data_IF_473048397555
#
_entry.id   IF_473048397555
#
_cell.length_a   1.000
_cell.length_b   1.000
_cell.length_c   1.000
_cell.angle_alpha   90.00
_cell.angle_beta   90.00
_cell.angle_gamma   90.00
#
_symmetry.space_group_name_H-M   'P 1'
#
loop_
_entity.id
_entity.type
_entity.pdbx_description
1 polymer ?
#
# COMPACT_ATOMS: atom_id res chain seq x y z
N UNK A 1 -2.54 -1.99 2.79
CA UNK A 1 -3.78 -0.89 3.33
C UNK A 1 -3.35 0.55 3.22
N UNK A 2 -4.15 1.78 3.86
CA UNK A 2 -3.82 2.61 3.91
C UNK A 2 -2.53 3.06 4.55
N UNK A 3 -1.40 2.36 4.98
CA UNK A 3 0.21 2.53 4.98
C UNK A 3 0.66 3.14 3.45
N UNK A 4 -0.13 2.78 2.37
CA UNK A 4 0.37 3.23 1.27
C UNK A 4 0.50 4.82 1.00
N UNK A 5 -0.40 6.00 1.85
CA UNK A 5 -0.04 6.81 2.04
C UNK A 5 1.35 7.51 2.37
N UNK A 6 2.14 6.66 3.32
CA UNK A 6 3.47 7.37 3.48
C UNK A 6 4.54 6.07 3.47
N UNK A 7 4.06 5.12 2.27
CA UNK A 7 5.25 4.57 1.56
C UNK A 7 5.83 4.95 0.68
N UNK A 8 7.12 4.57 1.16
CA UNK A 8 8.22 5.72 -0.46
C UNK A 8 8.41 4.79 -1.60
N UNK A 9 8.06 3.51 -1.59
CA UNK A 9 8.25 1.97 -2.32
C UNK A 9 6.92 2.88 -3.54
N UNK A 10 5.46 2.71 -3.15
CA UNK A 10 4.61 3.32 -3.96
C UNK A 10 4.54 4.70 -4.43
N UNK A 11 5.30 6.10 -3.52
CA UNK A 11 5.43 7.11 -4.20
C UNK A 11 6.60 6.72 -5.16
N UNK A 12 7.98 6.10 -5.24
CA UNK A 12 8.14 5.91 -6.25
C UNK A 12 8.29 4.96 -7.68
N UNK A 13 6.70 4.33 -7.39
CA UNK A 13 6.17 3.41 -8.57
C UNK A 13 5.59 4.53 -8.95
N UNK A 14 4.79 5.68 -8.51
CA UNK A 14 3.60 6.75 -8.75
C UNK A 14 4.55 7.83 -9.62
N UNK A 15 5.68 8.18 -9.20
CA UNK A 15 6.81 8.69 -9.87
C UNK A 15 6.90 8.31 -11.22
N UNK A 16 6.82 6.66 -11.74
CA UNK A 16 6.98 5.70 -12.52
C UNK A 16 5.69 6.24 -13.42
N UNK A 17 4.69 6.78 -13.28
CA UNK A 17 3.76 7.24 -14.25
C UNK A 17 3.91 7.61 -15.48
N UNK A 18 4.78 8.17 -15.73
CA UNK A 18 5.48 9.07 -16.85
C UNK A 18 6.21 8.24 -18.01
N UNK A 19 6.83 7.14 -17.48
CA UNK A 19 7.54 6.19 -18.19
C UNK A 19 7.11 5.42 -19.48
N UNK A 20 4.99 5.40 -19.86
CA UNK A 20 4.84 4.84 -20.83
C UNK A 20 4.52 3.39 -20.72
N UNK A 21 5.15 2.88 -19.54
CA UNK A 21 4.91 1.44 -18.65
C UNK A 21 4.22 1.23 -17.56
N UNK A 22 3.59 0.01 -17.45
CA UNK A 22 2.96 -0.24 -16.60
C UNK A 22 4.12 -0.14 -15.12
N UNK A 23 3.80 0.39 -13.87
CA UNK A 23 4.40 0.97 -13.20
C UNK A 23 4.17 -0.24 -11.37
N UNK A 24 5.37 -0.84 -11.20
CA UNK A 24 4.74 -1.61 -9.89
C UNK A 24 5.19 -1.48 -8.87
N UNK A 25 4.87 -1.32 -7.51
CA UNK A 25 5.56 -0.98 -5.96
C UNK A 25 5.15 -2.57 -5.46
N UNK A 26 6.60 -3.40 -4.89
CA UNK A 26 6.44 -4.58 -4.44
C UNK A 26 6.93 -4.81 -2.79
N UNK A 27 6.28 -4.64 -2.15
CA UNK A 27 6.68 -5.16 -0.76
C UNK A 27 6.27 -6.72 -0.13
N UNK A 28 7.63 -6.86 0.42
CA UNK A 28 7.49 -8.27 1.27
C UNK A 28 7.20 -8.39 2.51
N UNK A 29 6.18 -9.01 2.95
CA UNK A 29 5.51 -9.09 4.38
C UNK A 29 6.13 -9.61 5.41
N UNK A 30 7.37 -8.74 5.53
CA UNK A 30 8.52 -9.51 6.63
C UNK A 30 9.47 -8.32 7.12
N UNK A 31 9.69 -8.21 8.56
CA UNK A 31 11.38 -7.90 8.77
C UNK A 31 12.25 -8.71 8.91
N UNK A 32 12.06 -9.72 8.58
CA UNK A 32 13.25 -10.56 7.67
C UNK A 32 13.09 -11.23 6.43
N UNK A 33 13.67 -10.86 6.14
CA UNK A 33 12.49 -11.49 4.15
C UNK A 33 13.44 -12.74 3.98
N UNK A 34 13.01 -13.45 4.13
CA UNK A 34 13.69 -14.91 3.96
C UNK A 34 13.39 -15.53 2.72
N UNK A 35 12.21 -15.12 2.36
CA UNK A 35 11.56 -15.55 1.09
C UNK A 35 11.76 -14.69 -0.31
N UNK A 36 12.45 -13.59 -0.46
CA UNK A 36 12.77 -12.84 -1.08
C UNK A 36 12.77 -13.18 -2.85
N UNK A 37 13.55 -14.55 -2.88
CA UNK A 37 13.38 -15.30 -4.15
C UNK A 37 11.61 -15.21 -4.54
N UNK A 38 10.69 -15.79 -3.83
CA UNK A 38 8.96 -15.77 -4.29
C UNK A 38 8.89 -14.28 -4.50
N UNK A 39 9.10 -13.20 -3.86
CA UNK A 39 9.16 -11.89 -4.71
C UNK A 39 9.53 -11.27 -6.23
N UNK A 40 10.77 -11.79 -6.04
CA UNK A 40 11.42 -11.59 -7.13
C UNK A 40 11.02 -12.26 -8.41
N UNK A 41 10.27 -13.56 -8.22
CA UNK A 41 10.09 -14.76 -9.00
C UNK A 41 8.96 -14.04 -9.63
N UNK A 42 7.64 -13.31 -8.85
CA UNK A 42 6.53 -12.68 -9.17
C UNK A 42 6.95 -11.55 -9.83
N UNK A 43 7.78 -10.73 -9.13
CA UNK A 43 8.03 -9.65 -9.87
C UNK A 43 8.41 -9.94 -11.51
N UNK A 44 9.44 -10.76 -11.52
CA UNK A 44 9.80 -11.28 -13.41
C UNK A 44 8.32 -11.46 -14.21
N UNK A 45 7.90 -12.41 -13.04
CA UNK A 45 6.21 -12.89 -14.00
C UNK A 45 5.45 -11.58 -14.81
N UNK A 46 5.61 -10.91 -13.58
CA UNK A 46 5.01 -9.00 -14.37
C UNK A 46 5.18 -8.63 -15.19
N UNK A 47 6.74 -8.41 -15.26
CA UNK A 47 7.57 -7.73 -16.41
C UNK A 47 7.61 -8.72 -17.41
N UNK A 48 7.58 -9.85 -17.09
CA UNK A 48 7.20 -10.59 -18.56
C UNK A 48 6.09 -10.61 -19.05
N UNK A 49 4.84 -10.43 -18.95
CA UNK A 49 3.45 -10.24 -19.01
C UNK A 49 3.02 -8.84 -19.32
N UNK A 50 3.83 -7.97 -19.03
CA UNK A 50 3.36 -6.42 -18.87
C UNK A 50 2.84 -5.72 -19.60
N UNK A 51 3.13 -6.42 -21.47
CA UNK A 51 2.46 -5.61 -22.79
C UNK A 51 1.30 -6.73 -22.82
N UNK A 52 0.38 -6.87 -21.82
CA UNK A 52 -0.75 -7.69 -21.96
C UNK A 52 -1.69 -7.27 -21.48
N UNK A 53 -0.96 -6.20 -20.65
CA UNK A 53 -1.54 -5.57 -19.35
C UNK A 53 -1.98 -4.10 -19.02
N UNK A 54 -3.35 -3.61 -19.79
CA UNK A 54 -3.96 -2.73 -19.95
C UNK A 54 -4.28 -2.00 -18.78
N UNK A 55 -3.88 -0.58 -18.35
CA UNK A 55 -4.11 -0.41 -17.07
C UNK A 55 -4.50 1.46 -17.61
N UNK A 56 -5.51 1.88 -16.58
CA UNK A 56 -6.04 3.00 -16.97
C UNK A 56 -4.53 4.41 -16.42
N UNK A 57 -4.88 5.37 -17.34
CA UNK A 57 -3.68 6.04 -17.27
C UNK A 57 -3.67 6.63 -15.79
N UNK A 58 -2.28 6.90 -14.87
CA UNK A 58 -2.01 7.13 -13.81
C UNK A 58 -2.04 5.88 -13.00
N UNK A 59 -2.37 5.12 -13.26
CA UNK A 59 -2.62 3.57 -12.23
C UNK A 59 -1.42 3.15 -11.97
N UNK A 60 -1.13 2.54 -10.98
CA UNK A 60 0.36 1.86 -10.09
C UNK A 60 -0.23 0.59 -9.67
N UNK A 61 0.58 -0.76 -9.90
CA UNK A 61 -0.06 -2.12 -8.77
C UNK A 61 1.05 -2.14 -8.02
N UNK A 62 0.20 -1.87 -6.35
CA UNK A 62 1.05 -2.52 -5.55
C UNK A 62 0.36 -3.76 -5.12
N UNK A 63 1.89 -4.20 -5.25
CA UNK A 63 1.80 -5.75 -5.30
C UNK A 63 2.33 -6.07 -3.56
N UNK A 64 1.87 -6.55 -2.46
CA UNK A 64 2.30 -7.38 -1.51
C UNK A 64 2.32 -9.04 -1.21
N UNK A 65 3.50 -9.49 -0.87
CA UNK A 65 3.78 -10.76 -1.15
C UNK A 65 4.28 -11.22 0.07
N UNK A 66 3.41 -12.34 0.41
CA UNK A 66 3.80 -13.10 2.10
C UNK A 66 4.90 -13.64 2.08
N UNK A 67 5.48 -13.31 2.78
CA UNK A 67 6.98 -14.29 3.02
C UNK A 67 7.03 -15.73 3.45
N UNK A 68 6.67 -16.50 1.86
CA UNK A 68 6.54 -17.74 2.20
C UNK A 68 7.21 -18.04 1.35
N UNK A 69 7.60 -19.38 1.30
CA UNK A 69 7.98 -20.55 -0.53
C UNK A 69 7.21 -20.33 -1.12
N UNK A 70 8.13 -20.55 -2.20
CA UNK A 70 6.36 -20.27 -3.86
C UNK A 70 5.73 -21.23 -3.61
N UNK A 71 6.37 -22.69 -3.37
CA UNK A 71 5.20 -23.74 -3.24
C UNK A 71 4.31 -23.65 -2.22
N UNK A 72 4.41 -22.49 -1.25
CA UNK A 72 3.46 -22.54 -0.29
C UNK A 72 2.69 -21.20 -0.37
N UNK A 73 2.81 -20.28 -2.17
CA UNK A 73 1.94 -19.37 -2.38
C UNK A 73 0.57 -19.61 -2.92
N UNK A 74 -0.65 -19.66 -2.31
CA UNK A 74 -2.23 -20.29 -2.34
C UNK A 74 -2.33 -19.59 -3.85
N UNK A 75 -1.86 -18.21 -4.37
CA UNK A 75 -2.48 -17.75 -5.71
C UNK A 75 -2.26 -16.43 -5.66
N UNK A 76 -2.88 -15.58 -6.62
CA UNK A 76 -2.72 -14.23 -6.64
C UNK A 76 -4.37 -13.94 -6.53
N UNK A 77 -4.51 -12.78 -5.96
CA UNK A 77 -5.87 -11.83 -5.31
C UNK A 77 -5.71 -10.56 -6.25
N UNK A 78 -6.89 -10.13 -6.84
CA UNK A 78 -7.17 -8.72 -7.05
C UNK A 78 -7.91 -7.95 -5.79
N UNK A 79 -6.99 -6.85 -5.44
CA UNK A 79 -7.38 -6.64 -3.84
C UNK A 79 -8.00 -5.06 -3.97
N UNK A 80 -8.39 -4.51 -2.89
CA UNK A 80 -8.39 -3.07 -2.53
C UNK A 80 -7.05 -3.22 -0.76
N UNK A 81 -7.54 -1.61 -1.21
CA UNK A 81 -6.78 -1.30 0.47
C UNK A 81 -7.75 -1.67 1.79
N UNK A 82 -6.97 -2.37 2.60
CA UNK A 82 -7.71 -2.35 4.02
C UNK A 82 -6.93 -1.24 4.89
N UNK A 83 -7.88 -1.28 6.10
CA UNK A 83 -7.95 0.36 6.53
C UNK A 83 -7.13 -0.30 8.23
N UNK A 84 -6.20 0.42 8.46
CA UNK A 84 -5.44 0.43 10.29
C UNK A 84 -6.55 1.11 10.87
N UNK A 85 -6.78 0.49 11.97
CA UNK A 85 -7.02 0.77 13.57
C UNK A 85 -5.83 2.48 13.89
N UNK A 86 -6.93 3.79 14.75
CA UNK A 86 -5.94 4.47 15.04
C UNK A 86 -4.47 4.26 16.23
N UNK A 87 -3.31 4.49 15.59
CA UNK A 87 -2.20 4.23 16.45
C UNK A 87 -1.96 5.10 17.80
N UNK A 88 -1.36 3.88 18.39
CA UNK A 88 -1.41 4.30 20.52
C UNK A 88 -0.71 6.06 20.08
N UNK A 89 -0.95 6.36 21.40
CA UNK A 89 -0.37 7.29 21.89
C UNK A 89 0.97 7.15 21.67
N UNK A 90 1.77 8.65 21.74
CA UNK A 90 2.90 8.81 21.44
C UNK A 90 3.41 8.45 22.98
N UNK A 91 4.96 7.89 22.87
CA UNK A 91 5.53 7.80 23.98
C UNK A 91 6.47 8.88 24.20
N UNK A 92 6.62 9.46 25.19
CA UNK A 92 7.58 10.45 25.96
C UNK A 92 8.46 9.69 26.28
N UNK A 93 9.74 10.22 25.67
CA UNK A 93 11.34 9.48 26.18
C UNK A 93 12.06 10.66 26.44
N UNK A 94 13.13 10.08 26.80
CA UNK A 94 14.25 11.11 27.49
C UNK A 94 15.81 10.74 26.78
N UNK A 95 16.35 11.38 25.92
CA UNK A 95 17.69 10.69 25.38
C UNK A 95 19.01 10.69 26.71
N UNK A 96 19.98 10.13 26.45
CA UNK A 96 21.30 10.24 27.44
C UNK A 96 21.98 11.62 27.65
N UNK A 97 21.17 12.47 26.60
CA UNK A 97 22.04 14.11 27.28
C UNK A 97 20.50 14.89 27.81
N UNK A 98 20.14 13.56 28.48
CA UNK A 98 18.51 14.83 28.94
C UNK A 98 17.66 15.62 28.08
N UNK A 99 17.35 15.23 26.76
CA UNK A 99 16.52 15.83 26.08
C UNK A 99 15.28 15.31 25.68
N UNK A 100 14.33 15.81 25.89
CA UNK A 100 12.91 15.14 25.30
C UNK A 100 13.05 15.06 23.91
N UNK A 101 12.07 13.70 24.07
CA UNK A 101 11.43 13.30 23.11
C UNK A 101 10.28 12.43 22.44
N UNK A 102 9.30 12.12 21.73
CA UNK A 102 8.67 11.26 21.19
C UNK A 102 8.71 10.23 20.38
N UNK A 103 9.08 9.09 21.07
CA UNK A 103 8.30 7.76 19.64
C UNK A 103 7.14 7.67 19.33
N UNK A 104 7.29 8.20 17.91
CA UNK A 104 5.76 7.84 17.52
C UNK A 104 5.44 6.29 17.35
N UNK A 105 4.11 5.59 17.82
CA UNK A 105 3.57 4.70 17.66
C UNK A 105 3.26 4.11 16.59
N UNK A 106 3.60 2.72 15.89
CA UNK A 106 3.68 2.21 14.89
C UNK A 106 1.57 2.26 14.80
N UNK A 107 1.24 2.00 13.38
CA UNK A 107 -0.04 2.15 13.21
C UNK A 107 -1.05 0.96 13.62
N UNK A 108 -1.83 1.37 14.10
CA UNK A 108 -2.84 0.05 14.86
C UNK A 108 -3.16 -1.05 13.75
N UNK A 109 -3.68 -2.30 14.49
CA UNK A 109 -4.13 -3.15 13.32
C UNK A 109 -5.10 -3.20 12.54
N UNK A 110 -4.99 -4.11 11.80
CA UNK A 110 -6.20 -4.21 10.62
C UNK A 110 -7.27 -3.88 11.16
N UNK A 111 -8.11 -2.39 10.88
CA UNK A 111 -9.61 -2.76 11.46
C UNK A 111 -10.34 -2.74 9.86
N UNK A 112 -10.35 -2.58 8.90
CA UNK A 112 -10.57 -3.46 7.88
C UNK A 112 -9.33 -3.87 7.00
N UNK A 113 -9.88 -5.29 8.04
CA UNK A 113 -9.14 -6.42 6.75
C UNK A 113 -9.65 -7.64 6.83
N UNK A 114 -11.17 -7.47 6.34
CA UNK A 114 -11.64 -8.66 5.64
C UNK A 114 -11.60 -9.44 4.70
N UNK A 115 -12.14 -10.06 4.15
CA UNK A 115 -11.95 -10.78 2.36
C UNK A 115 -11.84 -9.62 1.54
N UNK A 116 -11.35 -9.83 0.47
CA UNK A 116 -11.06 -8.75 -0.53
C UNK A 116 -10.28 -7.76 -0.16
N UNK A 117 -9.37 -7.40 1.09
CA UNK A 117 -8.31 -6.47 1.36
C UNK A 117 -6.99 -7.09 1.32
N UNK A 118 -6.22 -5.90 0.62
CA UNK A 118 -4.69 -6.73 0.73
C UNK A 118 -4.43 -7.56 1.82
N UNK A 119 -4.93 -6.88 3.18
CA UNK A 119 -3.96 -7.57 4.10
C UNK A 119 -4.86 -8.91 4.46
N UNK A 120 -5.86 -9.38 4.07
CA UNK A 120 -6.53 -10.63 4.12
C UNK A 120 -5.95 -11.93 3.44
N UNK A 121 -5.94 -10.81 1.90
CA UNK A 121 -5.12 -11.81 1.19
C UNK A 121 -3.89 -12.06 1.59
N UNK A 122 -3.20 -11.58 1.84
CA UNK A 122 -1.58 -12.11 2.51
C UNK A 122 -1.49 -12.43 3.45
N UNK A 123 -2.63 -12.65 4.39
CA UNK A 123 -2.62 -13.29 5.38
C UNK A 123 -3.17 -15.14 5.36
N UNK A 124 -3.50 -14.54 4.33
CA UNK A 124 -4.11 -16.35 4.00
C UNK A 124 -2.92 -16.86 2.42
N UNK A 125 -1.80 -16.12 2.61
CA UNK A 125 -0.85 -16.58 2.03
C UNK A 125 -0.60 -16.42 -0.08
N UNK A 126 -1.80 -15.74 -0.15
CA UNK A 126 -2.06 -14.82 -1.13
C UNK A 126 -0.90 -13.62 -1.96
N UNK A 127 -0.60 -13.68 -2.44
CA UNK A 127 -0.21 -12.35 -3.43
C UNK A 127 -1.09 -11.55 -3.89
N UNK A 128 -1.26 -10.48 -3.06
CA UNK A 128 -2.33 -9.13 -3.35
C UNK A 128 -1.39 -8.27 -4.08
N UNK A 129 -2.90 -8.12 -5.76
CA UNK A 129 -2.32 -7.48 -6.35
C UNK A 129 -3.29 -5.70 -6.19
N UNK A 130 -3.05 -4.58 -5.76
CA UNK A 130 -4.23 -3.71 -5.66
C UNK A 130 -3.90 -2.68 -6.53
N UNK A 131 -4.74 -2.14 -7.77
CA UNK A 131 -4.46 -1.30 -8.67
C UNK A 131 -4.81 0.41 -7.83
N UNK A 132 -4.06 1.14 -7.92
CA UNK A 132 -4.10 2.60 -7.17
C UNK A 132 -3.57 3.75 -8.43
N UNK A 133 -4.71 4.44 -8.17
CA UNK A 133 -4.82 6.20 -8.79
C UNK A 133 -4.32 6.79 -7.99
N UNK A 134 -3.29 8.18 -9.11
CA UNK A 134 -2.65 9.09 -8.08
C UNK A 134 -4.09 9.90 -7.81
N UNK A 135 -4.91 10.36 -8.53
CA UNK A 135 -5.63 11.10 -8.52
C UNK A 135 -6.30 10.73 -7.08
N UNK A 136 -6.48 11.84 -5.84
CA UNK A 136 -6.93 11.81 -5.23
C UNK A 136 -7.90 12.48 -4.38
N UNK A 137 -8.67 13.30 -5.47
CA UNK A 137 -10.04 14.17 -5.42
C UNK A 137 -11.07 13.44 -4.81
N UNK A 138 -11.85 13.72 -3.98
CA UNK A 138 -12.92 13.21 -4.08
C UNK A 138 -14.48 14.60 -4.73
N UNK A 139 -14.10 13.93 -5.97
CA UNK A 139 -15.20 14.81 -6.64
C UNK A 139 -17.06 14.61 -6.11
N UNK A 140 -17.31 13.44 -5.73
CA UNK A 140 -18.76 13.61 -5.31
C UNK A 140 -18.67 14.43 -3.86
N UNK A 141 -17.51 14.93 -3.31
CA UNK A 141 -17.40 15.59 -1.84
C UNK A 141 -17.86 16.68 -2.15
N UNK A 142 -17.31 17.36 -3.26
CA UNK A 142 -17.97 18.49 -3.75
C UNK A 142 -19.71 19.57 -3.35
N UNK A 143 -20.25 18.43 -3.38
CA UNK A 143 -22.15 19.12 -3.47
C UNK A 143 -22.14 19.38 -2.32
N UNK A 144 -22.25 20.48 -1.93
CA UNK A 144 -23.01 21.24 -0.85
C UNK A 144 -21.48 22.59 0.04
N UNK A 145 -20.42 21.74 -0.48
CA UNK A 145 -18.81 22.38 -0.02
C UNK A 145 -19.04 23.76 -0.63
N UNK A 146 -19.54 23.72 -2.26
CA UNK A 146 -19.63 25.12 -2.99
C UNK A 146 -20.11 26.66 -1.64
N UNK A 147 -21.50 26.02 -1.71
CA UNK A 147 -22.22 27.00 -0.83
C UNK A 147 -21.80 27.26 0.77
N UNK A 148 -21.44 26.58 1.29
CA UNK A 148 -20.34 26.45 2.31
C UNK A 148 -19.30 27.38 2.55
N UNK A 149 -18.23 27.21 1.59
CA UNK A 149 -17.22 28.26 1.06
C UNK A 149 -17.92 29.25 0.66
N UNK A 150 -18.82 29.89 0.08
CA UNK A 150 -19.49 30.88 -0.24
C UNK A 150 -19.88 31.93 0.99
N UNK A 151 -20.38 30.82 1.64
CA UNK A 151 -20.55 31.62 3.28
C UNK A 151 -19.61 32.06 4.16
N UNK A 152 -18.56 31.72 3.85
CA UNK A 152 -16.89 32.47 4.85
C UNK A 152 -16.99 33.96 4.29
N UNK A 153 -17.39 34.09 3.27
CA UNK A 153 -17.02 35.63 2.40
C UNK A 153 -18.06 36.96 2.62
#
# INVERSE_FOLDING_TARGET
GDDVLYSGTVAAALEGRFLERPAFAFSLLSRLPDNLPTAAWFARKLVEAQDRLSLPARTVLNINVPNLPLDHIRGVQLTRLGHRARAAAPVKVVNPRGKEGYWISVAGDAEDGGPGTDFHAVMQGYISVTPLQLDRTFADGFSGMESWLESLL
#
